data_IF_837010610049
#
_entry.id   IF_837010610049
#
_cell.length_a   1.000
_cell.length_b   1.000
_cell.length_c   1.000
_cell.angle_alpha   90.00
_cell.angle_beta   90.00
_cell.angle_gamma   90.00
#
_symmetry.space_group_name_H-M   'P 1'
#
loop_
_entity.id
_entity.type
_entity.pdbx_description
1 polymer ?
#
# COMPACT_ATOMS: atom_id res chain seq x y z
N UNK A 1 -11.87 -1.47 19.64
CA UNK A 1 -11.55 -1.32 17.72
C UNK A 1 -10.84 0.06 17.73
N UNK A 2 -10.62 0.82 18.44
CA UNK A 2 -8.98 2.24 18.55
C UNK A 2 -8.00 1.56 18.41
N UNK A 3 -7.58 0.39 18.76
CA UNK A 3 -6.45 -0.55 18.87
C UNK A 3 -5.28 -0.52 17.55
N UNK A 4 -5.84 -1.62 16.47
CA UNK A 4 -5.48 -1.81 14.97
C UNK A 4 -5.18 -0.42 14.56
N UNK A 5 -6.08 0.33 14.71
CA UNK A 5 -5.62 1.60 13.46
C UNK A 5 -4.29 2.30 13.99
N UNK A 6 -3.90 2.44 14.97
CA UNK A 6 -3.07 3.15 16.05
C UNK A 6 -1.80 2.59 15.60
N UNK A 7 -1.62 0.64 15.49
CA UNK A 7 -0.63 -0.42 15.63
C UNK A 7 -0.52 0.24 13.67
N UNK A 8 -1.71 0.40 13.05
CA UNK A 8 -0.71 0.42 11.59
C UNK A 8 -0.26 1.86 11.49
N UNK A 9 -0.97 2.99 12.11
CA UNK A 9 0.16 4.10 12.15
C UNK A 9 1.77 4.29 12.97
N UNK A 10 1.53 3.37 13.88
CA UNK A 10 2.98 3.10 14.28
C UNK A 10 3.99 2.22 13.49
N UNK A 11 3.15 1.20 12.80
CA UNK A 11 3.92 0.41 12.30
C UNK A 11 4.58 1.22 10.46
N UNK A 12 3.64 2.19 9.90
CA UNK A 12 3.79 2.69 8.80
C UNK A 12 5.37 3.81 9.36
N UNK A 13 5.31 4.45 10.59
CA UNK A 13 6.29 5.42 10.90
C UNK A 13 7.49 4.36 11.31
N UNK A 14 7.34 3.33 11.60
CA UNK A 14 8.72 2.47 11.63
C UNK A 14 9.44 2.10 10.39
N UNK A 15 8.30 1.56 9.40
CA UNK A 15 8.79 1.19 7.85
C UNK A 15 9.45 2.35 7.59
N UNK A 16 8.59 3.90 7.53
CA UNK A 16 9.40 4.92 7.32
C UNK A 16 10.66 5.56 7.50
N UNK A 17 10.95 5.40 8.70
CA UNK A 17 12.14 5.05 9.63
C UNK A 17 13.12 4.04 9.39
N UNK A 18 12.73 3.30 9.30
CA UNK A 18 13.78 2.00 8.58
C UNK A 18 14.09 2.24 7.17
N UNK A 19 13.50 2.72 6.20
CA UNK A 19 13.81 3.61 5.15
C UNK A 19 14.40 5.03 4.61
N UNK A 20 14.78 5.25 5.98
CA UNK A 20 14.86 6.81 6.04
C UNK A 20 15.67 7.93 5.52
N UNK A 21 16.94 6.86 4.62
CA UNK A 21 18.27 6.96 4.11
C UNK A 21 17.38 7.08 2.61
N UNK A 22 16.61 6.79 2.04
CA UNK A 22 16.31 6.65 0.64
C UNK A 22 15.49 7.67 0.39
N UNK A 23 15.83 8.61 -0.94
CA UNK A 23 15.21 9.86 -1.13
C UNK A 23 13.28 9.38 -1.49
N UNK A 24 12.85 10.26 -1.49
CA UNK A 24 11.42 10.40 -1.97
C UNK A 24 11.56 11.00 -3.44
N UNK A 25 10.58 10.38 -4.05
CA UNK A 25 9.76 9.11 -4.09
C UNK A 25 10.17 8.01 -4.42
N UNK A 26 11.32 7.62 -4.53
CA UNK A 26 11.91 6.46 -4.86
C UNK A 26 11.83 5.42 -3.57
N UNK A 27 11.85 6.09 -1.88
CA UNK A 27 11.84 5.24 -0.86
C UNK A 27 10.13 4.74 -1.08
N UNK A 28 9.14 5.66 -1.25
CA UNK A 28 7.76 3.95 -1.47
C UNK A 28 7.68 3.32 -2.35
N UNK A 29 8.45 2.96 -3.05
CA UNK A 29 8.24 2.09 -4.38
C UNK A 29 9.48 0.99 -3.57
N UNK A 30 10.78 1.01 -3.01
CA UNK A 30 11.21 0.07 -1.61
C UNK A 30 10.18 -0.81 -0.99
N UNK A 31 9.76 0.55 -0.22
CA UNK A 31 9.12 -0.11 0.73
C UNK A 31 7.57 -0.75 0.27
N UNK A 32 6.83 -0.29 -0.98
CA UNK A 32 5.68 -1.53 -1.53
C UNK A 32 6.48 -3.02 -1.38
N UNK A 33 7.70 -2.56 -2.76
CA UNK A 33 8.45 -3.68 -2.57
C UNK A 33 8.89 -4.68 -1.23
N UNK A 34 8.88 -4.14 -0.17
CA UNK A 34 9.45 -4.74 1.04
C UNK A 34 8.38 -5.25 1.63
N UNK A 35 7.08 -4.82 1.60
CA UNK A 35 5.70 -5.13 2.49
C UNK A 35 5.18 -5.89 1.61
N UNK A 36 5.20 -6.28 0.23
CA UNK A 36 5.19 -7.64 -0.95
C UNK A 36 5.55 -8.73 -0.44
N UNK A 37 6.95 -8.62 -0.02
CA UNK A 37 7.93 -9.29 0.31
C UNK A 37 7.61 -10.21 1.69
N UNK A 38 7.48 -9.50 2.94
CA UNK A 38 6.42 -9.79 4.19
C UNK A 38 5.26 -10.54 3.85
N UNK A 39 4.48 -9.85 3.18
CA UNK A 39 3.45 -10.44 2.96
C UNK A 39 2.81 -11.88 2.21
N UNK A 40 3.89 -12.23 1.40
CA UNK A 40 4.00 -13.17 0.58
C UNK A 40 5.22 -13.99 1.18
N UNK A 41 5.91 -13.58 2.38
CA UNK A 41 7.24 -15.02 2.65
C UNK A 41 8.51 -14.89 1.86
N UNK A 42 8.39 -14.15 0.99
CA UNK A 42 9.51 -14.10 -0.36
C UNK A 42 10.98 -14.61 0.05
N UNK A 43 11.61 -15.80 -0.70
CA UNK A 43 12.17 -16.77 0.23
C UNK A 43 13.80 -15.51 0.02
N UNK A 44 14.25 -15.52 1.14
CA UNK A 44 15.68 -14.99 1.09
C UNK A 44 15.42 -13.42 1.45
N UNK A 45 13.69 -13.33 2.28
CA UNK A 45 13.88 -11.54 2.34
C UNK A 45 14.25 -12.18 4.23
N UNK A 46 14.39 -10.96 4.82
CA UNK A 46 14.11 -10.69 6.40
C UNK A 46 14.32 -9.42 6.37
N UNK A 47 13.33 -9.23 7.62
CA UNK A 47 12.76 -7.88 7.96
C UNK A 47 12.81 -8.08 9.77
N UNK A 48 13.27 -6.90 10.39
CA UNK A 48 13.64 -7.33 11.90
C UNK A 48 12.22 -7.04 12.26
N UNK A 49 11.73 -8.02 13.89
CA UNK A 49 10.31 -8.55 14.10
C UNK A 49 9.72 -6.90 14.15
N UNK A 50 10.25 -5.67 14.89
CA UNK A 50 9.20 -4.51 15.08
C UNK A 50 9.40 -4.16 13.62
N UNK A 51 9.14 -4.44 12.61
CA UNK A 51 8.38 -3.84 11.66
C UNK A 51 7.24 -5.02 11.02
N UNK A 52 6.60 -5.77 12.02
CA UNK A 52 5.72 -6.93 11.37
C UNK A 52 5.02 -6.87 12.11
N UNK A 53 3.71 -7.30 12.01
CA UNK A 53 2.54 -7.60 13.40
C UNK A 53 2.08 -9.11 12.68
N UNK A 54 1.90 -9.45 13.73
CA UNK A 54 0.63 -10.93 13.63
C UNK A 54 -0.30 -10.61 13.15
N UNK A 55 -0.84 -10.02 12.92
CA UNK A 55 -2.42 -9.52 12.25
C UNK A 55 -2.02 -9.17 10.77
N UNK A 56 -2.87 -10.49 9.94
CA UNK A 56 -2.41 -9.92 8.63
C UNK A 56 -3.22 -8.54 8.36
N UNK A 57 -4.64 -8.30 8.80
CA UNK A 57 -5.48 -6.98 8.34
C UNK A 57 -4.25 -5.93 8.88
N UNK A 58 -3.53 -5.53 9.71
CA UNK A 58 -2.78 -5.13 9.72
C UNK A 58 -1.84 -4.52 9.32
N UNK A 59 -0.80 -5.81 8.55
CA UNK A 59 0.18 -5.46 7.69
C UNK A 59 -0.59 -5.55 6.23
N UNK A 60 -1.78 -6.42 5.98
CA UNK A 60 -2.36 -5.37 4.65
C UNK A 60 -2.77 -4.16 4.66
N UNK A 61 -3.48 -3.49 5.42
CA UNK A 61 -3.30 -2.04 5.33
C UNK A 61 -1.99 -1.17 5.23
N UNK A 62 -0.86 -1.60 6.16
CA UNK A 62 0.56 -1.04 5.90
C UNK A 62 1.08 -1.34 4.00
N UNK A 63 0.81 -2.45 3.76
CA UNK A 63 1.27 -3.01 2.57
C UNK A 63 0.45 -2.05 1.04
N UNK A 64 -1.24 -1.85 1.65
CA UNK A 64 -1.93 -0.71 1.20
C UNK A 64 -1.93 0.44 0.48
N UNK A 65 -1.59 1.02 2.01
CA UNK A 65 -0.91 2.52 2.02
C UNK A 65 0.43 2.53 1.36
N UNK A 66 1.39 1.89 1.46
CA UNK A 66 2.65 2.09 0.77
C UNK A 66 2.58 2.03 -0.77
N UNK A 67 1.81 0.80 -0.86
CA UNK A 67 1.53 0.67 -2.26
C UNK A 67 0.43 1.98 -3.20
N UNK A 68 -0.19 2.05 -2.44
CA UNK A 68 -0.96 3.40 -3.16
C UNK A 68 -0.27 4.62 -3.36
N UNK A 69 0.68 5.07 -2.40
CA UNK A 69 1.31 6.51 -1.97
C UNK A 69 2.64 6.22 -3.01
N UNK A 70 2.87 4.81 -3.51
CA UNK A 70 4.30 4.94 -4.22
C UNK A 70 3.79 4.86 -5.62
N UNK A 71 2.70 4.52 -5.90
CA UNK A 71 1.88 4.46 -7.64
C UNK A 71 1.73 5.62 -7.89
N UNK A 72 1.05 6.17 -7.09
CA UNK A 72 0.62 8.34 -6.98
C UNK A 72 2.03 8.85 -6.89
N UNK A 73 2.70 9.29 -5.46
CA UNK A 73 4.28 9.39 -5.46
C UNK A 73 5.15 9.57 -6.32
N UNK A 74 5.12 8.83 -6.85
CA UNK A 74 6.09 8.15 -8.04
C UNK A 74 5.64 8.94 -9.78
N UNK A 75 4.51 9.27 -9.46
CA UNK A 75 3.73 9.75 -11.07
C UNK A 75 3.43 8.93 -11.81
N UNK A 76 3.44 7.24 -11.26
CA UNK A 76 3.07 6.17 -12.19
C UNK A 76 1.60 6.08 -12.43
N UNK A 77 0.68 6.59 -11.46
CA UNK A 77 -0.53 6.59 -11.96
C UNK A 77 -1.18 8.25 -11.05
N UNK A 78 -2.33 8.67 -12.25
CA UNK A 78 -3.09 10.01 -11.69
C UNK A 78 -3.94 9.24 -10.62
N UNK A 79 -3.98 10.17 -9.65
CA UNK A 79 -4.77 9.86 -8.09
C UNK A 79 -6.04 9.44 -8.59
N UNK A 80 -6.76 10.41 -9.12
CA UNK A 80 -8.37 10.06 -9.72
C UNK A 80 -8.44 8.36 -10.15
N UNK A 81 -7.09 8.33 -11.14
CA UNK A 81 -7.60 6.73 -11.85
C UNK A 81 -7.20 5.69 -10.20
N UNK A 82 -6.29 6.43 -9.57
CA UNK A 82 -5.92 5.19 -8.28
C UNK A 82 -7.29 4.94 -7.45
N UNK A 83 -8.02 5.89 -7.07
CA UNK A 83 -9.24 5.93 -6.29
C UNK A 83 -9.99 5.23 -7.14
N UNK A 84 -10.35 5.08 -8.61
CA UNK A 84 -11.32 4.37 -9.32
C UNK A 84 -10.73 2.72 -9.34
N UNK A 85 -9.76 2.74 -9.55
CA UNK A 85 -9.14 1.32 -9.83
C UNK A 85 -9.79 0.78 -8.33
N UNK A 86 -8.74 1.32 -7.44
CA UNK A 86 -9.34 0.91 -5.81
C UNK A 86 -10.48 0.60 -5.74
N UNK A 87 -11.50 1.52 -6.12
CA UNK A 87 -13.19 1.08 -5.75
C UNK A 87 -13.42 0.17 -6.83
N UNK A 88 -13.03 -0.24 -8.20
CA UNK A 88 -13.36 -1.27 -8.87
C UNK A 88 -12.99 -2.11 -8.30
N UNK A 89 -11.62 -2.68 -7.71
CA UNK A 89 -11.23 -3.92 -7.15
C UNK A 89 -11.88 -3.72 -5.70
N UNK A 90 -12.15 -3.32 -4.82
CA UNK A 90 -12.90 -3.50 -3.75
C UNK A 90 -14.25 -4.21 -3.73
N UNK A 91 -14.90 -3.54 -5.11
CA UNK A 91 -16.52 -3.61 -4.79
C UNK A 91 -16.10 -5.35 -5.82
N UNK A 92 -15.21 -5.86 -6.71
CA UNK A 92 -15.03 -6.60 -7.25
C UNK A 92 -14.44 -7.88 -6.60
N UNK A 93 -14.02 -8.04 -5.35
CA UNK A 93 -13.51 -8.71 -4.19
C UNK A 93 -14.94 -9.04 -3.02
N UNK A 94 -15.99 -7.82 -2.95
CA UNK A 94 -16.85 -8.05 -2.46
C UNK A 94 -18.26 -8.46 -2.96
N UNK A 95 -17.96 -8.48 -4.09
CA UNK A 95 -18.67 -9.48 -5.10
C UNK A 95 -18.07 -11.15 -5.39
N UNK A 96 -17.12 -11.37 -5.23
CA UNK A 96 -16.62 -12.07 -5.53
C UNK A 96 -15.66 -12.31 -7.23
N UNK A 97 -16.44 -10.92 -7.66
CA UNK A 97 -16.32 -11.42 -9.26
C UNK A 97 -14.22 -11.18 -9.57
N UNK A 98 -13.52 -11.07 -8.54
CA UNK A 98 -11.97 -11.09 -8.74
C UNK A 98 -11.20 -12.09 -7.88
N UNK A 99 -10.32 -12.92 -8.83
CA UNK A 99 -9.34 -13.93 -8.07
C UNK A 99 -9.18 -14.04 -7.17
N UNK A 100 -9.26 -14.88 -6.12
CA UNK A 100 -8.66 -14.53 -4.92
C UNK A 100 -6.83 -15.09 -4.84
N UNK A 101 -6.79 -13.66 -4.96
CA UNK A 101 -5.03 -13.68 -4.87
C UNK A 101 -4.57 -13.53 -3.53
N UNK A 102 -3.43 -15.11 -3.32
CA UNK A 102 -3.38 -15.56 -2.08
C UNK A 102 -4.34 -16.51 -1.50
N UNK A 103 -4.07 -17.50 -1.48
CA UNK A 103 -5.17 -18.49 -1.01
C UNK A 103 -5.13 -18.92 0.51
N UNK A 104 -3.38 -18.18 1.15
CA UNK A 104 -3.17 -18.55 2.52
C UNK A 104 -2.95 -17.66 3.54
N UNK A 105 -3.66 -16.12 2.84
CA UNK A 105 -3.60 -15.31 3.70
C UNK A 105 -5.06 -14.21 3.00
N UNK A 106 -5.93 -14.97 3.39
CA UNK A 106 -7.49 -14.05 2.44
C UNK A 106 -7.55 -12.98 3.11
N UNK A 107 -7.48 -11.88 3.03
CA UNK A 107 -8.04 -10.47 3.49
C UNK A 107 -8.63 -10.30 2.55
N UNK A 108 -10.03 -10.95 2.00
CA UNK A 108 -10.87 -10.94 1.09
C UNK A 108 -11.99 -10.98 0.90
N UNK A 109 -13.61 -10.92 1.49
CA UNK A 109 -13.40 -8.86 0.52
C UNK A 109 -12.13 -7.99 1.97
N UNK A 110 -11.43 -6.70 1.45
CA UNK A 110 -11.13 -6.09 1.92
C UNK A 110 -11.53 -5.07 3.49
N UNK A 111 -10.97 -5.49 4.36
CA UNK A 111 -11.73 -4.52 5.43
C UNK A 111 -11.52 -3.17 5.28
N UNK A 112 -12.65 -2.14 6.18
CA UNK A 112 -13.04 -0.75 6.09
C UNK A 112 -11.65 -0.16 6.28
N UNK A 113 -10.83 -0.88 7.11
CA UNK A 113 -9.36 -0.26 7.72
C UNK A 113 -8.43 -0.09 6.26
N UNK A 114 -8.09 -1.33 6.06
CA UNK A 114 -7.82 -1.54 4.15
C UNK A 114 -7.81 -0.32 3.35
N UNK A 115 -8.93 -0.08 3.16
CA UNK A 115 -9.48 0.57 2.12
C UNK A 115 -9.58 2.28 2.75
N UNK A 116 -9.57 2.61 4.04
CA UNK A 116 -9.09 4.09 4.78
C UNK A 116 -7.98 3.98 4.32
N UNK A 117 -6.59 3.04 4.81
CA UNK A 117 -5.43 3.09 4.23
C UNK A 117 -5.27 3.48 3.03
N UNK A 118 -5.79 2.76 2.01
CA UNK A 118 -5.54 2.96 0.47
C UNK A 118 -5.95 4.17 0.34
N UNK A 119 -6.68 5.08 0.86
CA UNK A 119 -7.43 6.19 0.31
C UNK A 119 -6.54 7.20 0.75
N UNK A 120 -5.80 7.04 1.87
CA UNK A 120 -4.79 7.66 2.97
C UNK A 120 -3.38 7.89 1.83
N UNK A 121 -2.85 6.79 1.34
CA UNK A 121 -1.79 6.45 0.68
C UNK A 121 -2.01 7.16 -0.66
N UNK A 122 -3.26 7.14 -1.15
CA UNK A 122 -3.36 7.76 -2.29
C UNK A 122 -3.57 9.42 -2.10
N UNK A 123 -3.86 10.04 -1.04
CA UNK A 123 -3.80 11.60 -0.50
C UNK A 123 -2.55 11.69 -0.41
N UNK A 124 -1.74 11.11 0.22
CA UNK A 124 -0.23 11.16 0.56
C UNK A 124 0.88 11.38 -0.48
N UNK A 125 0.41 10.45 -1.46
CA UNK A 125 0.92 9.93 -2.89
C UNK A 125 1.17 11.57 -3.57
N UNK A 126 -0.14 12.01 -3.60
CA UNK A 126 -0.51 13.45 -4.52
C UNK A 126 0.36 14.46 -3.95
N UNK A 127 0.31 14.41 -2.48
CA UNK A 127 1.01 15.43 -1.36
C UNK A 127 2.79 15.48 -2.28
N UNK A 128 3.42 14.08 -2.22
CA UNK A 128 4.35 13.59 -2.32
C UNK A 128 4.43 13.89 -3.93
N UNK A 129 3.78 14.00 -4.91
CA UNK A 129 3.73 14.20 -6.25
C UNK A 129 4.36 15.91 -6.24
N UNK A 130 3.41 15.92 -5.98
CA UNK A 130 3.82 17.75 -6.12
C UNK A 130 4.77 18.30 -5.43
N UNK A 131 5.08 18.02 -4.42
CA UNK A 131 6.25 18.28 -4.01
C UNK A 131 7.81 17.90 -4.32
N UNK A 132 7.88 16.75 -5.25
CA UNK A 132 8.48 16.50 -6.57
C UNK A 132 8.80 17.17 -7.56
N UNK A 133 7.34 17.62 -8.23
CA UNK A 133 7.37 18.30 -9.16
C UNK A 133 7.52 17.34 -10.13
N UNK A 134 7.46 16.05 -10.11
CA UNK A 134 7.02 14.88 -11.08
C UNK A 134 5.00 15.41 -11.93
N UNK A 135 4.96 15.33 -13.00
CA UNK A 135 3.79 15.23 -13.86
C UNK A 135 3.19 13.59 -13.40
N UNK A 136 2.00 12.97 -13.47
CA UNK A 136 1.36 12.19 -13.55
C UNK A 136 1.41 11.92 -15.23
N UNK A 137 0.99 11.08 -15.64
CA UNK A 137 0.29 10.43 -16.84
C UNK A 137 -1.38 11.06 -17.20
N UNK A 138 -2.22 11.20 -17.97
CA UNK A 138 -3.70 11.60 -18.16
C UNK A 138 -4.32 10.44 -17.70
N UNK A 139 -3.38 9.29 -18.37
CA UNK A 139 -3.92 8.02 -17.97
C UNK A 139 -2.94 7.10 -18.07
N UNK A 140 -2.89 6.25 -16.91
CA UNK A 140 -2.32 4.71 -17.33
C UNK A 140 -2.61 3.66 -17.08
N UNK A 141 -1.84 2.80 -17.69
CA UNK A 141 -1.73 1.16 -17.75
C UNK A 141 -2.37 0.87 -16.14
N UNK A 142 -3.01 -0.33 -16.01
CA UNK A 142 -3.43 -0.83 -14.91
C UNK A 142 -1.80 -1.35 -14.21
N UNK A 143 -1.26 -0.82 -12.76
CA UNK A 143 -0.08 -1.30 -12.55
C UNK A 143 -0.30 -2.95 -12.33
N UNK A 144 1.25 -3.37 -13.09
CA UNK A 144 1.25 -5.42 -12.71
C UNK A 144 1.52 -5.05 -11.05
N UNK A 145 1.32 -6.39 -10.26
CA UNK A 145 1.91 -6.55 -9.16
C UNK A 145 3.54 -7.21 -9.40
#
# INVERSE_FOLDING_TARGET
>A
MSDKRQTVWALIRRWEAFRRNEPIPARFLTLKRDLYNVRNAVPGTSYPASLTDPDDEVMAAVEHYFLCRAWVGNGVQPAWQMRAMTDIYNTGKEYGLTPRHNPNRPVTPPSQMQKDFQALGIADGEADLRVSGRKPPLVAKPPTY
#
